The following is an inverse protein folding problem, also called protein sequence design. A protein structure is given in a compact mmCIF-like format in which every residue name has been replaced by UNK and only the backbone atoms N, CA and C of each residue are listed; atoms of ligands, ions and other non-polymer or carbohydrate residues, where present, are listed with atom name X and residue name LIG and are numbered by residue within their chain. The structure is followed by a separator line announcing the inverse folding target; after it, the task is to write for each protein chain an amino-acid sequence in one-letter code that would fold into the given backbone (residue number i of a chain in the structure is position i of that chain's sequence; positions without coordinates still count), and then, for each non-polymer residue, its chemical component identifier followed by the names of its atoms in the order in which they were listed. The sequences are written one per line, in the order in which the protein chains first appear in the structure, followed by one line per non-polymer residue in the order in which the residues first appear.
data_IF_325343678119
#
_entry.id   IF_325343678119
#
_cell.length_a   1.000
_cell.length_b   1.000
_cell.length_c   1.000
_cell.angle_alpha   90.00
_cell.angle_beta   90.00
_cell.angle_gamma   90.00
#
_symmetry.space_group_name_H-M   'P 1'
#
loop_
_entity.id
_entity.type
_entity.pdbx_description
1 polymer ?
#
# COMPACT_ATOMS: atom_id res chain seq x y z
N UNK A 1 -32.95 37.38 1.13
CA UNK A 1 -31.53 37.62 1.32
C UNK A 1 -30.47 36.71 1.24
N UNK A 2 -30.08 36.59 0.52
CA UNK A 2 -29.09 35.40 0.11
C UNK A 2 -27.64 35.68 0.64
N UNK A 3 -27.22 35.32 1.68
CA UNK A 3 -25.56 35.87 2.02
C UNK A 3 -24.89 34.80 1.01
N UNK A 4 -24.33 35.33 0.65
CA UNK A 4 -22.59 34.83 -0.33
C UNK A 4 -21.70 34.45 0.50
N UNK A 5 -21.92 33.40 1.07
CA UNK A 5 -20.15 32.97 2.07
C UNK A 5 -19.05 33.21 1.08
N UNK A 6 -17.95 33.87 0.75
CA UNK A 6 -16.96 33.55 0.21
C UNK A 6 -15.74 33.22 1.26
N UNK A 7 -14.98 32.41 0.84
CA UNK A 7 -13.87 31.93 1.58
C UNK A 7 -12.76 31.80 1.08
N UNK A 8 -11.65 32.65 1.89
CA UNK A 8 -10.41 33.03 1.24
C UNK A 8 -9.50 31.79 0.68
N UNK A 9 -8.77 31.56 -0.14
CA UNK A 9 -7.83 30.69 -0.40
C UNK A 9 -6.97 30.01 0.69
N UNK A 10 -6.52 31.38 1.77
CA UNK A 10 -5.91 31.05 3.03
C UNK A 10 -6.32 29.75 3.83
N UNK A 11 -8.18 30.12 4.13
CA UNK A 11 -8.63 29.42 5.04
C UNK A 11 -9.03 28.02 4.13
N UNK A 12 -9.07 27.69 3.30
CA UNK A 12 -9.13 26.42 2.17
C UNK A 12 -7.85 25.89 2.18
N UNK A 13 -6.78 26.40 2.44
CA UNK A 13 -5.39 25.90 2.20
C UNK A 13 -5.24 24.92 4.07
N UNK A 14 -5.55 25.89 4.80
CA UNK A 14 -5.45 25.43 5.89
C UNK A 14 -6.19 24.29 6.71
N UNK A 15 -7.60 24.24 6.03
CA UNK A 15 -8.27 23.15 6.29
C UNK A 15 -7.90 21.72 5.44
N UNK A 16 -7.53 21.87 4.17
CA UNK A 16 -6.77 20.68 3.57
C UNK A 16 -5.58 20.18 4.43
N UNK A 17 -4.65 20.89 5.02
CA UNK A 17 -3.39 20.30 5.70
C UNK A 17 -4.35 19.56 6.84
N UNK A 18 -5.23 20.71 7.93
CA UNK A 18 -5.80 19.76 8.89
C UNK A 18 -6.45 18.42 8.86
N UNK A 19 -7.40 18.37 7.62
CA UNK A 19 -7.61 17.04 7.03
C UNK A 19 -6.31 15.86 6.40
N UNK A 20 -5.37 16.29 6.01
CA UNK A 20 -4.26 15.90 5.77
C UNK A 20 -3.73 14.77 7.12
N UNK A 21 -3.10 15.86 8.41
CA UNK A 21 -2.40 15.38 9.76
C UNK A 21 -3.75 14.59 10.31
N UNK A 22 -4.89 15.25 10.74
CA UNK A 22 -6.30 14.38 11.19
C UNK A 22 -5.87 12.74 10.52
N UNK A 23 -6.00 12.60 9.35
CA UNK A 23 -6.15 11.46 8.61
C UNK A 23 -4.72 10.84 8.59
N UNK A 24 -3.73 11.34 8.80
CA UNK A 24 -1.90 10.87 9.69
C UNK A 24 -2.21 10.24 10.68
N UNK A 25 -2.98 11.00 11.88
CA UNK A 25 -3.00 10.60 13.18
C UNK A 25 -3.89 9.33 13.69
N UNK A 26 -5.17 9.44 12.17
CA UNK A 26 -5.95 8.43 12.29
C UNK A 26 -5.41 6.93 12.24
N UNK A 27 -4.28 6.95 11.14
CA UNK A 27 -3.72 6.04 10.03
C UNK A 27 -2.40 4.94 11.24
N UNK A 28 -1.90 6.39 12.06
CA UNK A 28 -1.20 5.88 12.90
C UNK A 28 -1.55 5.03 13.93
N UNK A 29 -3.16 5.68 14.83
CA UNK A 29 -3.19 5.41 15.85
C UNK A 29 -4.05 3.77 15.54
N UNK A 30 -4.37 3.79 14.00
CA UNK A 30 -4.53 2.15 13.58
C UNK A 30 -3.31 1.38 13.79
N UNK A 31 -2.62 1.51 12.94
CA UNK A 31 -1.10 0.74 13.20
C UNK A 31 -0.68 0.26 14.43
N UNK A 32 -0.42 1.19 15.42
CA UNK A 32 -0.61 1.44 16.78
C UNK A 32 -1.52 0.53 17.40
N UNK A 33 -2.76 0.46 17.14
CA UNK A 33 -3.66 -0.85 17.98
C UNK A 33 -3.38 -1.99 17.61
N UNK A 34 -3.17 -1.97 16.29
CA UNK A 34 -3.13 -3.75 15.97
C UNK A 34 -1.78 -4.04 15.50
N UNK A 35 -0.64 -3.95 16.21
CA UNK A 35 1.15 -3.91 16.01
C UNK A 35 1.05 -5.37 15.97
N UNK A 36 0.94 -5.89 16.86
CA UNK A 36 0.86 -7.47 17.04
C UNK A 36 -0.22 -8.28 15.77
N UNK A 37 -0.65 -7.89 15.11
CA UNK A 37 -1.42 -8.31 13.90
C UNK A 37 -0.81 -8.06 11.73
N UNK A 38 -0.70 -9.44 11.39
CA UNK A 38 -1.09 -9.56 9.92
C UNK A 38 -1.35 -8.35 9.16
N UNK A 39 -1.10 -7.83 8.21
CA UNK A 39 -1.31 -6.74 7.26
C UNK A 39 -1.32 -6.98 5.85
N UNK A 40 -2.19 -6.88 5.46
CA UNK A 40 -2.75 -6.72 3.48
C UNK A 40 -3.09 -5.54 3.58
N UNK A 41 -1.81 -5.06 2.33
CA UNK A 41 -2.36 -3.84 1.69
C UNK A 41 -2.93 -4.02 0.06
N UNK A 42 -3.81 -3.46 -0.65
CA UNK A 42 -3.90 -2.88 -1.87
C UNK A 42 -3.37 -1.83 -2.58
N UNK A 43 -2.22 -1.83 -3.50
CA UNK A 43 -2.39 -0.93 -4.28
C UNK A 43 -2.77 -1.07 -5.28
N UNK A 44 -3.79 0.15 -5.71
CA UNK A 44 -4.59 -0.38 -7.39
C UNK A 44 -5.24 1.27 -7.59
N UNK A 45 -5.21 1.28 -8.95
CA UNK A 45 -5.30 2.44 -10.13
C UNK A 45 -7.11 2.73 -9.66
N UNK A 46 -7.64 3.72 -8.61
CA UNK A 46 -8.63 4.64 -8.73
C UNK A 46 -8.79 5.53 -10.47
N UNK A 47 -9.68 4.80 -10.91
CA UNK A 47 -10.24 5.69 -12.12
C UNK A 47 -11.04 7.27 -11.71
N UNK A 48 -10.88 8.32 -11.72
CA UNK A 48 -11.74 9.32 -11.41
C UNK A 48 -12.48 9.20 -12.60
N UNK A 49 -13.98 8.55 -12.69
CA UNK A 49 -14.56 8.86 -13.46
C UNK A 49 -15.66 9.77 -13.50
N UNK A 50 -15.67 10.89 -12.40
CA UNK A 50 -16.63 11.63 -12.31
C UNK A 50 -15.76 13.32 -12.35
N UNK A 51 -16.29 13.51 -13.62
CA UNK A 51 -16.68 15.01 -13.89
C UNK A 51 -17.78 14.73 -14.71
N UNK A 52 -18.98 15.05 -14.10
CA UNK A 52 -20.19 15.95 -14.58
C UNK A 52 -19.23 17.50 -14.78
N UNK A 53 -19.06 17.76 -15.98
CA UNK A 53 -18.63 19.09 -16.31
C UNK A 53 -19.72 18.65 -17.80
N UNK A 54 -20.55 19.51 -17.72
CA UNK A 54 -20.98 19.58 -19.37
C UNK A 54 -19.93 20.47 -19.92
N UNK A 55 -19.57 20.14 -21.38
CA UNK A 55 -18.09 20.86 -21.91
C UNK A 55 -18.69 22.00 -22.24
N UNK A 56 -17.97 23.23 -21.93
CA UNK A 56 -17.96 24.83 -22.33
C UNK A 56 -17.34 24.92 -23.48
N UNK A 57 -16.37 23.88 -23.89
CA UNK A 57 -15.34 23.72 -24.97
C UNK A 57 -15.46 22.60 -25.54
N UNK A 58 -14.45 22.45 -26.83
CA UNK A 58 -14.16 21.02 -27.59
C UNK A 58 -12.86 20.23 -27.25
N UNK A 59 -12.35 20.26 -25.87
CA UNK A 59 -11.57 19.43 -25.57
C UNK A 59 -11.64 18.37 -24.53
N UNK A 60 -10.63 17.45 -24.68
CA UNK A 60 -11.58 16.29 -24.36
C UNK A 60 -10.91 16.45 -22.75
N UNK A 61 -11.10 15.65 -21.69
CA UNK A 61 -10.79 15.65 -20.25
C UNK A 61 -10.38 14.20 -20.93
N UNK A 62 -8.56 14.57 -20.11
CA UNK A 62 -8.06 13.59 -20.02
C UNK A 62 -8.56 12.82 -18.71
N UNK A 63 -8.99 11.47 -18.54
CA UNK A 63 -8.89 10.79 -17.55
C UNK A 63 -7.48 10.79 -16.41
N UNK A 64 -7.66 11.38 -14.84
CA UNK A 64 -6.53 11.30 -14.11
C UNK A 64 -6.66 10.11 -13.14
N UNK A 65 -5.55 9.38 -13.52
CA UNK A 65 -5.33 8.10 -12.65
C UNK A 65 -4.53 8.44 -11.04
N UNK A 66 -5.25 7.99 -10.14
CA UNK A 66 -4.87 7.64 -8.83
C UNK A 66 -4.44 6.43 -8.44
N UNK A 67 -3.51 6.63 -7.67
CA UNK A 67 -2.68 5.06 -7.50
C UNK A 67 -3.74 5.38 -5.69
N UNK A 68 -4.05 4.56 -5.65
CA UNK A 68 -4.54 3.99 -3.63
C UNK A 68 -3.71 3.20 -3.28
N UNK A 69 -3.98 3.52 -2.12
CA UNK A 69 -2.95 2.55 -1.16
C UNK A 69 -4.00 2.17 -0.26
N UNK A 70 -4.84 1.03 0.01
CA UNK A 70 -5.15 0.22 1.26
C UNK A 70 -4.72 -0.78 2.35
N UNK A 71 -5.15 -0.67 2.83
CA UNK A 71 -4.64 -1.85 4.16
C UNK A 71 -6.00 -2.09 4.66
N UNK A 72 -5.62 -3.21 5.40
CA UNK A 72 -6.53 -4.37 6.64
C UNK A 72 -5.86 -5.16 7.65
N UNK A 73 -5.99 -5.11 8.51
CA UNK A 73 -5.77 -6.63 9.53
C UNK A 73 -5.79 -7.66 9.01
N UNK A 74 -5.49 -8.45 9.07
CA UNK A 74 -5.89 -10.14 8.55
C UNK A 74 -6.05 -10.36 10.33
N UNK A 75 -6.91 -10.59 10.93
CA UNK A 75 -8.09 -10.92 11.77
C UNK A 75 -7.80 -12.64 12.09
N UNK A 76 -7.54 -12.61 13.12
CA UNK A 76 -6.67 -13.89 13.82
C UNK A 76 -5.53 -14.68 13.85
N UNK A 77 -4.65 -14.03 13.06
CA UNK A 77 -3.13 -14.32 12.40
C UNK A 77 -2.11 -12.83 13.05
N UNK A 78 -1.24 -13.98 13.35
CA UNK A 78 -0.04 -13.26 13.76
C UNK A 78 0.81 -12.56 12.83
N UNK A 79 1.96 -11.57 13.10
CA UNK A 79 2.82 -11.64 11.95
C UNK A 79 3.85 -12.89 11.66
N UNK A 80 3.92 -12.68 10.21
CA UNK A 80 4.78 -13.69 9.72
C UNK A 80 6.67 -13.16 10.06
N UNK A 81 6.92 -13.30 10.71
CA UNK A 81 8.51 -13.00 10.86
C UNK A 81 9.48 -13.23 9.15
N UNK A 82 10.26 -12.28 9.16
CA UNK A 82 10.40 -11.85 7.94
C UNK A 82 12.05 -12.87 8.00
N UNK A 83 12.74 -13.13 8.76
CA UNK A 83 13.69 -13.86 9.48
C UNK A 83 13.23 -15.15 9.97
N UNK A 84 13.38 -16.18 10.05
CA UNK A 84 12.45 -17.62 11.06
C UNK A 84 13.82 -18.37 10.96
N UNK A 85 14.40 -18.65 11.97
CA UNK A 85 15.25 -19.49 12.78
C UNK A 85 16.68 -19.05 11.42
N UNK A 86 17.17 -17.47 11.48
CA UNK A 86 17.80 -17.65 10.67
C UNK A 86 17.95 -17.21 9.11
N UNK A 87 17.39 -17.97 8.65
CA UNK A 87 16.26 -17.90 7.21
C UNK A 87 15.93 -17.27 7.05
N UNK A 88 16.26 -16.42 5.83
CA UNK A 88 15.07 -15.36 5.64
C UNK A 88 14.10 -15.57 4.68
N UNK A 89 12.88 -15.35 4.74
CA UNK A 89 12.06 -15.99 3.92
C UNK A 89 12.02 -15.19 2.28
N UNK A 90 12.94 -14.24 2.04
CA UNK A 90 13.09 -13.68 0.95
C UNK A 90 14.75 -14.49 0.20
N UNK A 91 13.59 -15.18 -0.46
CA UNK A 91 14.35 -16.11 -1.72
C UNK A 91 15.21 -15.31 -2.88
N UNK A 92 16.33 -14.58 -2.82
CA UNK A 92 17.22 -14.14 -3.55
C UNK A 92 17.15 -14.56 -4.87
N UNK A 93 16.96 -16.35 -5.08
CA UNK A 93 17.36 -17.02 -6.25
C UNK A 93 16.25 -17.54 -6.53
N UNK A 94 15.10 -17.06 -6.45
CA UNK A 94 14.06 -18.23 -6.71
C UNK A 94 14.12 -19.23 -6.55
N UNK A 95 14.95 -20.15 -5.80
CA UNK A 95 15.42 -21.43 -5.91
C UNK A 95 14.36 -22.38 -4.75
N UNK A 96 13.80 -22.05 -4.06
CA UNK A 96 12.95 -22.86 -3.48
C UNK A 96 11.23 -22.07 -3.67
N UNK A 97 11.11 -21.74 -4.66
CA UNK A 97 9.34 -21.13 -4.97
C UNK A 97 8.50 -22.47 -4.59
N UNK A 98 8.84 -23.85 -4.36
CA UNK A 98 7.72 -25.11 -3.90
C UNK A 98 7.61 -25.14 -2.53
N UNK A 99 8.30 -24.57 -1.56
CA UNK A 99 8.50 -24.61 -0.09
C UNK A 99 7.74 -23.34 0.18
N UNK A 100 8.08 -22.39 -0.42
CA UNK A 100 7.31 -20.83 0.03
C UNK A 100 6.27 -21.09 -0.68
N UNK A 101 5.86 -22.15 -2.10
CA UNK A 101 4.25 -22.05 -2.34
C UNK A 101 3.44 -22.90 -1.30
N UNK A 102 4.16 -24.16 -1.12
CA UNK A 102 3.56 -24.77 -0.41
C UNK A 102 2.88 -24.24 1.40
N UNK A 103 3.70 -23.70 1.90
CA UNK A 103 4.02 -22.43 3.35
C UNK A 103 2.82 -21.41 3.25
N UNK A 104 3.13 -21.08 2.05
CA UNK A 104 2.51 -19.82 1.54
C UNK A 104 0.68 -20.56 1.11
N UNK A 105 0.68 -22.00 0.76
CA UNK A 105 -0.63 -22.29 0.11
C UNK A 105 -1.31 -22.50 1.41
N UNK A 106 -0.94 -23.17 2.25
CA UNK A 106 -1.48 -23.19 3.61
C UNK A 106 -1.77 -22.23 4.37
N UNK A 107 -1.34 -21.55 4.36
CA UNK A 107 -1.74 -19.62 5.16
C UNK A 107 -2.78 -19.29 4.26
N UNK A 108 -2.90 -19.16 2.86
CA UNK A 108 -3.67 -19.04 2.42
C UNK A 108 -5.08 -20.03 1.95
N UNK A 109 -4.92 -21.13 2.16
CA UNK A 109 -6.11 -21.53 1.73
C UNK A 109 -6.70 -21.46 3.78
N UNK A 110 -5.76 -21.21 4.83
CA UNK A 110 -6.52 -20.87 5.93
C UNK A 110 -6.99 -19.47 5.75
N UNK A 111 -6.87 -18.75 5.14
CA UNK A 111 -7.38 -17.43 4.63
C UNK A 111 -8.81 -17.68 3.75
N UNK A 112 -8.57 -18.38 2.99
CA UNK A 112 -9.19 -17.95 1.48
C UNK A 112 -10.63 -19.39 1.81
N UNK A 113 -10.79 -20.29 2.84
CA UNK A 113 -11.16 -21.16 2.74
C UNK A 113 -12.56 -20.47 4.32
N UNK A 114 -12.35 -19.41 4.97
CA UNK A 114 -13.38 -18.98 5.58
C UNK A 114 -13.92 -17.72 4.81
N UNK A 115 -14.80 -17.87 4.16
CA UNK A 115 -15.90 -17.47 3.68
C UNK A 115 -15.41 -16.25 2.64
N UNK A 116 -15.04 -16.46 1.32
CA UNK A 116 -15.42 -15.63 0.12
C UNK A 116 -15.90 -14.82 -0.09
N UNK A 117 -16.48 -14.54 0.29
CA UNK A 117 -17.81 -12.80 0.54
C UNK A 117 -17.59 -12.01 1.68
N UNK A 118 -16.75 -12.29 2.95
CA UNK A 118 -16.78 -10.95 3.97
C UNK A 118 -15.34 -10.46 3.34
N UNK A 119 -14.37 -11.13 2.43
CA UNK A 119 -12.98 -10.32 3.02
C UNK A 119 -12.92 -9.94 1.91
N UNK A 120 -13.92 -9.42 0.91
CA UNK A 120 -14.06 -8.19 -0.27
C UNK A 120 -14.73 -7.33 0.27
N UNK A 121 -15.30 -7.37 1.31
CA UNK A 121 -15.45 -6.53 2.36
C UNK A 121 -14.94 -5.07 2.52
N UNK A 122 -15.26 -3.90 1.92
CA UNK A 122 -14.35 -2.69 2.44
C UNK A 122 -14.54 -2.45 3.91
N UNK A 123 -15.10 -3.37 4.54
CA UNK A 123 -15.15 -3.02 6.03
C UNK A 123 -14.05 -2.84 7.40
N UNK A 124 -13.69 -2.04 7.69
CA UNK A 124 -12.51 -2.41 8.27
C UNK A 124 -11.33 -1.70 7.87
N UNK A 125 -11.62 -1.47 6.11
CA UNK A 125 -10.49 -1.13 5.36
C UNK A 125 -9.89 0.52 6.20
N UNK A 126 -8.64 0.57 5.93
CA UNK A 126 -8.21 1.63 6.07
C UNK A 126 -7.55 2.83 5.02
N UNK A 127 -7.79 3.51 4.50
CA UNK A 127 -7.27 4.69 3.12
C UNK A 127 -5.87 5.05 3.98
N UNK A 128 -4.58 4.47 3.42
CA UNK A 128 -3.38 4.62 3.76
C UNK A 128 -3.20 6.22 3.10
N UNK A 129 -3.06 5.84 2.18
CA UNK A 129 -2.84 6.80 0.84
C UNK A 129 -2.89 6.96 0.14
N UNK A 130 -3.42 7.95 -1.30
CA UNK A 130 -3.44 8.40 -2.63
C UNK A 130 -2.69 8.88 -3.20
N UNK A 131 -2.24 8.74 -4.28
CA UNK A 131 -1.39 9.74 -5.09
C UNK A 131 -1.68 9.99 -6.96
N UNK A 132 -1.84 11.00 -7.06
CA UNK A 132 -2.18 10.97 -9.32
C UNK A 132 -0.72 10.54 -9.51
N UNK A 133 -0.81 9.36 -9.92
CA UNK A 133 -0.02 8.08 -10.33
C UNK A 133 -0.26 7.53 -10.80
N UNK A 134 0.19 7.07 -11.93
CA UNK A 134 -0.31 6.06 -12.78
C UNK A 134 0.43 4.53 -13.03
N UNK A 135 -0.13 3.76 -12.32
CA UNK A 135 -0.13 1.89 -11.69
C UNK A 135 0.81 1.47 -12.97
N UNK A 136 1.41 1.76 -14.10
CA UNK A 136 1.67 1.03 -15.21
C UNK A 136 3.20 0.81 -15.58
N UNK A 137 4.43 1.49 -14.72
CA UNK A 137 5.81 1.92 -14.32
C UNK A 137 6.16 1.03 -13.76
N UNK A 138 7.91 1.06 -13.72
CA UNK A 138 8.50 -0.02 -12.81
C UNK A 138 8.80 1.29 -11.49
N UNK A 139 8.83 3.04 -12.36
CA UNK A 139 9.41 4.16 -11.17
C UNK A 139 7.67 4.38 -10.95
N UNK A 140 6.72 3.95 -11.45
CA UNK A 140 5.59 4.69 -10.56
C UNK A 140 4.84 3.41 -9.46
N UNK A 141 5.40 2.41 -9.89
CA UNK A 141 4.99 1.36 -8.72
C UNK A 141 6.26 1.29 -7.58
N UNK A 142 7.79 2.06 -7.88
CA UNK A 142 8.36 2.36 -6.86
C UNK A 142 7.97 3.69 -5.95
N UNK A 143 7.43 4.96 -6.51
CA UNK A 143 6.66 6.33 -5.87
C UNK A 143 5.19 5.34 -5.05
N UNK A 144 4.79 4.33 -5.62
CA UNK A 144 3.62 3.86 -5.16
C UNK A 144 3.77 3.04 -3.55
N UNK A 145 4.94 2.44 -3.64
CA UNK A 145 5.58 1.63 -2.29
C UNK A 145 5.81 3.02 -1.35
N UNK A 146 6.09 3.89 -1.84
CA UNK A 146 6.78 5.01 -0.76
C UNK A 146 5.30 5.45 0.48
N UNK A 147 4.02 4.85 -0.33
CA UNK A 147 2.49 5.26 0.44
C UNK A 147 2.85 4.34 1.95
N UNK A 148 3.43 3.16 1.44
CA UNK A 148 3.79 1.84 2.91
C UNK A 148 5.01 2.26 3.54
N UNK A 149 6.24 2.87 3.18
CA UNK A 149 7.34 2.91 3.50
C UNK A 149 7.43 4.44 4.54
N UNK A 150 6.75 5.19 3.80
CA UNK A 150 6.99 6.44 5.02
C UNK A 150 6.04 6.41 5.85
N UNK A 151 5.27 5.52 6.22
CA UNK A 151 4.01 5.73 7.51
C UNK A 151 5.40 5.03 8.80
N UNK A 152 5.62 5.65 9.80
CA UNK A 152 6.81 5.88 10.39
C UNK A 152 6.63 4.65 11.18
N UNK A 153 5.44 4.54 11.85
CA UNK A 153 5.21 3.16 12.97
C UNK A 153 5.41 2.09 12.05
N UNK A 154 5.18 1.71 10.71
CA UNK A 154 5.48 0.67 10.07
C UNK A 154 6.68 0.41 9.56
N UNK A 155 7.57 0.92 10.14
CA UNK A 155 9.82 0.81 9.71
C UNK A 155 9.62 -0.16 11.23
N UNK A 156 9.48 -0.41 12.08
CA UNK A 156 9.92 -0.85 12.67
C UNK A 156 9.53 -1.96 12.55
N UNK A 157 7.85 -3.07 12.31
CA UNK A 157 6.97 -4.20 11.82
C UNK A 157 7.73 -4.06 10.73
N UNK A 158 8.28 -3.68 9.37
CA UNK A 158 8.93 -3.54 8.44
C UNK A 158 10.38 -4.35 8.72
N UNK A 159 10.87 -3.55 9.26
CA UNK A 159 12.43 -4.65 9.61
C UNK A 159 12.10 -5.79 10.07
N UNK A 160 10.96 -6.29 11.12
CA UNK A 160 10.74 -7.98 11.17
C UNK A 160 9.72 -8.66 10.66
N UNK A 161 8.90 -7.74 9.92
CA UNK A 161 7.33 -8.59 9.52
C UNK A 161 7.41 -8.13 8.46
N UNK A 162 6.98 -9.72 7.68
CA UNK A 162 6.38 -9.54 6.15
C UNK A 162 4.90 -8.60 6.05
N UNK A 163 4.64 -8.30 4.73
CA UNK A 163 3.60 -7.74 4.79
C UNK A 163 2.75 -8.46 3.61
N UNK A 164 1.64 -8.55 3.53
CA UNK A 164 1.01 -8.63 1.84
C UNK A 164 0.73 -7.70 1.18
N UNK A 165 1.28 -7.40 -0.24
CA UNK A 165 0.76 -6.60 -0.80
C UNK A 165 -0.02 -7.36 -2.24
N UNK A 166 -1.22 -7.12 -2.42
CA UNK A 166 -2.25 -7.38 -3.10
C UNK A 166 -2.16 -6.55 -4.04
N UNK A 167 -1.96 -7.19 -5.61
CA UNK A 167 -1.69 -6.47 -6.73
C UNK A 167 -2.27 -6.91 -7.83
N UNK A 168 -2.21 -6.20 -8.58
CA UNK A 168 -3.26 -7.32 -10.56
C UNK A 168 -1.43 -7.33 -11.19
N UNK A 169 -1.44 -7.73 -11.83
CA UNK A 169 -0.39 -7.96 -13.35
C UNK A 169 -0.71 -6.26 -14.23
N UNK A 170 0.27 -5.57 -14.02
CA UNK A 170 1.84 -5.60 -14.22
C UNK A 170 2.31 -5.31 -12.83
N UNK A 171 1.76 -5.04 -11.92
CA UNK A 171 2.20 -4.80 -10.01
C UNK A 171 2.89 -5.60 -9.48
N UNK A 172 2.29 -6.93 -9.39
CA UNK A 172 3.27 -8.16 -8.72
C UNK A 172 4.25 -8.11 -9.69
N UNK A 173 4.68 -7.85 -10.81
CA UNK A 173 6.15 -7.77 -11.64
C UNK A 173 6.70 -6.77 -11.08
N UNK A 174 6.32 -5.65 -11.02
CA UNK A 174 7.19 -4.59 -10.88
C UNK A 174 7.53 -4.20 -9.52
N UNK A 175 6.70 -4.58 -8.53
CA UNK A 175 6.94 -4.53 -6.94
C UNK A 175 7.72 -6.07 -6.54
N UNK A 176 7.63 -6.99 -7.24
CA UNK A 176 9.04 -8.10 -7.26
C UNK A 176 10.24 -7.61 -7.78
N UNK A 177 10.38 -6.73 -9.01
CA UNK A 177 11.92 -6.18 -9.22
C UNK A 177 11.90 -5.56 -8.54
N UNK A 178 10.89 -4.09 -7.83
CA UNK A 178 11.65 -3.38 -7.00
C UNK A 178 12.65 -3.88 -5.75
N UNK A 179 11.82 -4.68 -5.33
CA UNK A 179 12.32 -5.20 -3.93
C UNK A 179 13.54 -6.24 -4.11
N UNK A 180 13.42 -6.76 -5.41
CA UNK A 180 14.76 -7.55 -5.75
C UNK A 180 16.12 -6.50 -6.30
N UNK A 181 15.82 -5.08 -6.29
CA UNK A 181 16.78 -4.68 -6.69
C UNK A 181 17.53 -3.84 -5.71
N UNK A 182 16.33 -3.27 -4.74
CA UNK A 182 16.55 -3.02 -3.47
C UNK A 182 17.66 -3.59 -2.59
N UNK A 183 17.70 -4.75 -2.42
CA UNK A 183 17.54 -5.82 -1.43
C UNK A 183 19.31 -5.89 -2.23
N UNK A 184 19.84 -6.19 -3.59
CA UNK A 184 20.73 -6.25 -4.56
C UNK A 184 21.86 -4.95 -3.93
N UNK A 185 21.61 -3.64 -4.16
CA UNK A 185 21.67 -2.76 -3.86
C UNK A 185 22.30 -2.39 -2.49
N UNK A 186 21.35 -2.98 -1.26
CA UNK A 186 21.69 -2.89 -0.27
C UNK A 186 22.96 -3.70 0.36
N UNK A 187 23.11 -4.89 -0.32
CA UNK A 187 24.48 -5.83 -0.55
C UNK A 187 25.39 -5.30 -1.10
N UNK A 188 25.82 -4.70 -1.93
CA UNK A 188 26.63 -3.80 -2.50
C UNK A 188 27.46 -2.95 -1.77
N UNK A 189 26.32 -2.27 -1.15
CA UNK A 189 26.86 -1.42 -0.50
C UNK A 189 27.61 -1.96 1.13
N UNK A 190 26.87 -2.72 1.35
CA UNK A 190 27.79 -3.59 2.85
C UNK A 190 28.95 -4.20 2.63
N UNK A 191 29.23 -4.59 1.36
CA UNK A 191 30.70 -5.01 1.12
C UNK A 191 31.77 -4.18 0.97
N UNK A 192 30.99 -2.72 0.15
CA UNK A 192 31.92 -1.75 0.54
C UNK A 192 32.07 -0.78 1.68
N UNK A 193 31.78 -1.33 2.66
CA UNK A 193 31.70 -0.98 3.81
C UNK A 193 32.76 -1.23 4.47
N UNK A 194 33.42 -3.06 4.21
CA UNK A 194 34.03 -3.88 4.80
C UNK A 194 35.59 -3.24 4.22
#
# INVERSE_FOLDING_TARGET
MLARLTVLSKTVLRYKQQIVENHFKKICKFFNKNIDCLYAFNLDNYHSIHEIHRPNNTFLSSTKHFATCTTKKVDFLIPILANYNNITLFNLVNIDANNLCKYLKQIYSLLFDRKYKEERSMKDLQLVDFKELELHSFENYADALKMIINVPLLNNYLNQNVILIITNWPGQLFIRKIITYLKIQQSVTNISQV
#
